data_IF_891027985580
#
_entry.id   IF_891027985580
#
_cell.length_a   1.000
_cell.length_b   1.000
_cell.length_c   1.000
_cell.angle_alpha   90.00
_cell.angle_beta   90.00
_cell.angle_gamma   90.00
#
_symmetry.space_group_name_H-M   'P 1'
#
loop_
_entity.id
_entity.type
_entity.pdbx_description
1 polymer ?
#
# COMPACT_ATOMS: atom_id res chain seq x y z
N UNK A 1 -20.67 0.52 -3.54
CA UNK A 1 -20.93 0.93 -2.20
C UNK A 1 -19.39 0.69 -1.69
N UNK A 2 -19.16 1.26 -0.47
CA UNK A 2 -17.98 0.94 0.33
C UNK A 2 -17.97 -0.28 0.76
N UNK A 3 -19.47 -1.04 1.24
CA UNK A 3 -19.91 -1.96 1.54
C UNK A 3 -19.41 -3.42 0.66
N UNK A 4 -19.67 -2.99 -0.61
CA UNK A 4 -19.62 -3.91 -1.98
C UNK A 4 -18.15 -3.75 -2.59
N UNK A 5 -17.27 -2.55 -2.39
CA UNK A 5 -15.62 -2.76 -2.45
C UNK A 5 -14.97 -3.09 -1.32
N UNK A 6 -15.26 -4.00 0.36
CA UNK A 6 -14.81 -4.22 1.32
C UNK A 6 -14.81 -5.63 0.86
N UNK A 7 -16.39 -6.18 0.75
CA UNK A 7 -16.84 -7.65 0.53
C UNK A 7 -15.81 -8.03 -0.72
N UNK A 8 -15.83 -7.58 -2.04
CA UNK A 8 -15.16 -7.63 -2.90
C UNK A 8 -13.43 -7.95 -2.31
N UNK A 9 -12.74 -6.77 -1.61
CA UNK A 9 -11.69 -6.58 -1.24
C UNK A 9 -11.42 -7.53 -0.60
N UNK A 10 -12.00 -8.10 0.06
CA UNK A 10 -11.86 -9.34 1.08
C UNK A 10 -11.65 -10.74 0.68
N UNK A 11 -13.18 -11.11 -0.73
CA UNK A 11 -12.38 -12.25 -0.79
C UNK A 11 -11.00 -12.23 -2.04
N UNK A 12 -10.42 -11.28 -2.34
CA UNK A 12 -9.60 -11.68 -3.57
C UNK A 12 -8.19 -11.68 -2.38
N UNK A 13 -8.18 -10.61 -1.07
CA UNK A 13 -7.41 -11.15 0.15
C UNK A 13 -7.46 -12.81 0.41
N UNK A 14 -8.52 -13.44 0.72
CA UNK A 14 -8.25 -14.50 0.92
C UNK A 14 -7.79 -15.15 -0.48
N UNK A 15 -8.54 -15.26 -1.58
CA UNK A 15 -7.66 -16.05 -3.06
C UNK A 15 -6.05 -16.06 -3.13
N UNK A 16 -5.62 -14.43 -2.48
CA UNK A 16 -4.30 -14.59 -2.44
C UNK A 16 -3.65 -15.42 -1.52
N UNK A 17 -4.23 -15.51 -0.31
CA UNK A 17 -3.48 -16.23 0.98
C UNK A 17 -3.49 -17.43 0.51
N UNK A 18 -4.84 -17.92 -0.16
CA UNK A 18 -4.56 -19.67 -0.05
C UNK A 18 -3.73 -19.63 -1.60
N UNK A 19 -3.28 -18.75 -2.42
CA UNK A 19 -2.32 -18.91 -3.39
C UNK A 19 -0.72 -19.02 -2.96
N UNK A 20 -0.63 -17.91 -1.82
CA UNK A 20 0.94 -17.89 -1.33
C UNK A 20 0.35 -17.87 0.29
N UNK A 21 0.01 -19.20 0.65
CA UNK A 21 -0.09 -19.23 2.42
C UNK A 21 1.31 -19.01 3.03
N UNK A 22 2.51 -19.44 2.79
CA UNK A 22 3.75 -18.93 3.24
C UNK A 22 3.92 -17.30 3.22
N UNK A 23 3.16 -16.79 2.75
CA UNK A 23 3.68 -15.13 3.14
C UNK A 23 2.37 -14.25 3.68
N UNK A 24 0.91 -15.20 3.59
CA UNK A 24 -0.08 -14.47 4.20
C UNK A 24 -0.86 -15.16 5.59
N UNK A 25 -0.91 -14.22 6.61
CA UNK A 25 -1.17 -14.71 7.54
C UNK A 25 -2.85 -13.43 7.62
N UNK A 26 -3.88 -14.04 8.16
CA UNK A 26 -4.72 -13.06 8.73
C UNK A 26 -5.07 -13.05 10.56
N UNK A 27 -4.42 -13.12 10.75
CA UNK A 27 -3.99 -13.63 12.35
C UNK A 27 -4.08 -11.68 12.56
N UNK A 28 -5.01 -11.19 13.82
CA UNK A 28 -4.98 -10.02 14.01
C UNK A 28 -3.86 -9.59 14.92
N UNK A 29 -3.16 -10.20 16.04
CA UNK A 29 -2.28 -9.87 16.67
C UNK A 29 -0.82 -10.21 15.83
N UNK A 30 -0.11 -8.89 15.87
CA UNK A 30 1.09 -9.26 15.07
C UNK A 30 2.40 -9.87 15.36
N UNK A 31 2.01 -10.53 16.85
CA UNK A 31 2.99 -11.21 17.36
C UNK A 31 3.00 -12.57 16.85
N UNK A 32 1.84 -12.83 16.41
CA UNK A 32 1.19 -14.04 16.71
C UNK A 32 0.83 -14.29 14.92
N UNK A 33 1.66 -13.62 13.81
CA UNK A 33 1.67 -13.23 12.38
C UNK A 33 2.93 -14.33 11.65
N UNK A 34 3.64 -14.58 12.86
CA UNK A 34 5.01 -15.24 12.64
C UNK A 34 5.71 -14.66 11.62
N UNK A 35 6.12 -13.74 11.29
CA UNK A 35 6.41 -12.58 10.09
C UNK A 35 5.50 -12.49 9.01
N UNK A 36 4.65 -13.41 8.98
CA UNK A 36 3.51 -13.15 7.68
C UNK A 36 3.30 -11.69 7.43
N UNK A 37 2.80 -11.25 6.27
CA UNK A 37 2.26 -10.28 6.00
C UNK A 37 0.50 -10.31 6.03
N UNK A 38 0.00 -9.55 6.89
CA UNK A 38 -1.67 -9.32 6.53
C UNK A 38 -1.89 -8.66 5.49
N UNK A 39 -2.86 -8.98 4.66
CA UNK A 39 -3.44 -7.89 3.55
C UNK A 39 -4.82 -7.25 4.30
N UNK A 40 -4.55 -6.50 4.47
CA UNK A 40 -5.88 -5.35 5.78
C UNK A 40 -6.93 -4.97 4.91
N UNK A 41 -8.20 -6.02 4.18
CA UNK A 41 -9.02 -5.39 3.54
C UNK A 41 -10.01 -4.03 4.36
N UNK A 42 -9.91 -4.00 5.46
CA UNK A 42 -10.59 -3.56 6.17
C UNK A 42 -10.59 -2.12 6.51
N UNK A 43 -9.37 -1.56 5.59
CA UNK A 43 -9.47 -0.22 5.11
C UNK A 43 -10.17 0.45 3.82
N UNK A 44 -10.70 -0.59 3.37
CA UNK A 44 -12.11 -0.15 2.52
C UNK A 44 -13.33 0.06 3.34
N UNK A 45 -13.65 1.04 4.30
CA UNK A 45 -14.66 1.38 5.16
C UNK A 45 -15.01 2.66 5.61
N UNK A 46 -15.98 3.20 5.69
CA UNK A 46 -16.33 4.53 6.13
C UNK A 46 -15.52 4.80 7.01
N UNK A 47 -15.18 6.09 7.39
CA UNK A 47 -14.17 6.65 8.41
C UNK A 47 -12.93 6.00 9.09
N UNK A 48 -12.42 5.01 8.07
CA UNK A 48 -10.96 4.63 7.83
C UNK A 48 -10.02 5.88 7.46
N UNK A 49 -8.91 6.37 7.24
CA UNK A 49 -7.67 6.79 7.02
C UNK A 49 -6.98 6.60 6.25
N UNK A 50 -6.36 6.94 5.65
CA UNK A 50 -4.60 6.17 4.68
C UNK A 50 -4.48 6.89 4.68
N UNK A 51 -2.82 7.25 4.81
CA UNK A 51 -1.81 8.22 4.75
C UNK A 51 -2.02 8.73 2.83
N UNK A 52 -2.22 9.85 2.63
CA UNK A 52 -1.65 10.45 1.68
C UNK A 52 -0.46 10.53 1.30
N UNK A 53 -0.30 9.99 -0.40
CA UNK A 53 0.60 10.17 -1.40
C UNK A 53 1.57 11.28 -0.96
N UNK A 54 3.13 11.28 -0.74
CA UNK A 54 3.73 12.87 -0.37
C UNK A 54 3.35 13.13 0.84
N UNK A 55 2.83 12.74 1.80
CA UNK A 55 2.71 13.32 2.91
C UNK A 55 3.84 12.84 3.76
N UNK A 56 4.21 13.54 5.18
CA UNK A 56 5.81 12.98 5.87
C UNK A 56 4.63 12.33 6.76
N UNK A 57 5.78 11.73 7.66
CA UNK A 57 5.38 10.48 8.86
C UNK A 57 6.03 11.37 10.14
N UNK A 58 5.18 10.52 11.09
CA UNK A 58 5.78 11.32 12.36
C UNK A 58 6.96 10.41 12.61
N UNK A 59 8.07 10.25 12.48
CA UNK A 59 9.38 9.55 12.69
C UNK A 59 10.36 10.07 12.53
N UNK A 60 11.21 9.34 12.94
CA UNK A 60 12.56 9.81 13.11
C UNK A 60 13.05 9.81 11.48
N UNK A 61 14.05 10.99 11.06
CA UNK A 61 14.12 11.45 9.52
C UNK A 61 12.97 12.11 9.18
N UNK A 62 11.62 12.28 9.36
CA UNK A 62 10.61 12.54 8.75
C UNK A 62 10.52 12.00 7.22
N UNK A 63 9.98 10.86 7.04
CA UNK A 63 10.22 9.94 6.05
C UNK A 63 8.65 10.20 5.48
N UNK A 64 8.31 9.92 3.97
CA UNK A 64 7.62 10.43 3.73
C UNK A 64 7.03 9.28 2.20
N UNK A 65 5.81 9.27 1.94
CA UNK A 65 4.52 8.12 2.02
C UNK A 65 4.71 8.08 0.23
N UNK A 66 5.84 8.19 -0.26
CA UNK A 66 6.11 8.40 -1.59
C UNK A 66 5.92 7.00 -2.83
N UNK A 67 5.11 7.50 -3.72
CA UNK A 67 4.72 6.65 -4.52
C UNK A 67 6.03 6.27 -6.01
N UNK A 68 5.93 4.56 -5.80
CA UNK A 68 7.40 4.01 -6.55
C UNK A 68 6.52 3.58 -7.68
N UNK A 69 7.46 3.21 -8.97
CA UNK A 69 7.12 2.50 -9.95
C UNK A 69 7.10 0.88 -9.58
N UNK A 70 6.94 -0.11 -10.26
CA UNK A 70 6.73 -1.42 -10.19
C UNK A 70 8.09 -2.13 -10.05
N UNK A 71 9.25 -1.66 -11.04
CA UNK A 71 10.75 -1.75 -11.15
C UNK A 71 11.40 -1.59 -10.05
N UNK A 72 10.57 -0.57 -8.87
CA UNK A 72 11.78 -0.08 -7.90
C UNK A 72 11.34 -0.97 -6.57
N UNK A 73 10.08 -1.81 -6.90
CA UNK A 73 10.14 -2.72 -5.76
C UNK A 73 11.59 -4.18 -6.46
N UNK A 74 11.75 -3.87 -7.11
CA UNK A 74 13.32 -4.99 -7.50
C UNK A 74 14.47 -4.44 -6.90
N UNK A 75 14.56 -3.27 -6.08
CA UNK A 75 15.77 -2.77 -5.59
C UNK A 75 15.75 -3.38 -3.96
N UNK A 76 16.92 -4.40 -3.89
CA UNK A 76 17.14 -4.77 -2.59
C UNK A 76 17.19 -3.56 -0.94
N UNK A 77 17.94 -2.72 -1.51
CA UNK A 77 18.17 -1.31 -0.74
C UNK A 77 16.48 -0.53 -0.94
N UNK A 78 15.41 -1.04 -1.14
CA UNK A 78 13.89 0.19 -1.37
C UNK A 78 13.99 -0.18 0.68
N UNK A 79 13.70 0.52 0.96
CA UNK A 79 13.17 1.04 2.46
C UNK A 79 11.74 2.14 2.42
N UNK A 80 11.36 1.79 3.34
CA UNK A 80 10.13 3.10 3.80
C UNK A 80 10.73 4.20 3.92
N UNK A 81 11.55 4.64 4.71
CA UNK A 81 12.37 5.70 5.08
C UNK A 81 13.41 6.07 3.99
N UNK A 82 13.59 5.59 2.86
CA UNK A 82 14.62 6.24 1.36
C UNK A 82 14.04 8.06 1.05
N UNK A 83 12.95 7.87 1.00
CA UNK A 83 12.48 9.26 1.10
C UNK A 83 12.30 10.15 2.21
N UNK A 84 12.66 11.07 2.18
CA UNK A 84 12.37 12.43 3.76
C UNK A 84 11.76 13.49 2.93
N UNK A 85 11.87 14.41 4.10
CA UNK A 85 11.02 15.51 3.85
C UNK A 85 12.55 16.74 2.77
N UNK A 86 13.53 16.04 3.15
CA UNK A 86 14.72 16.64 2.27
C UNK A 86 14.55 16.28 1.05
N UNK A 87 14.60 14.99 0.69
CA UNK A 87 14.75 14.47 -1.07
C UNK A 87 13.53 14.52 -1.51
N UNK A 88 12.39 14.30 -0.86
CA UNK A 88 11.42 14.16 -1.85
C UNK A 88 10.57 14.94 -3.18
N UNK A 89 11.02 15.67 -3.06
CA UNK A 89 11.01 17.36 -3.57
C UNK A 89 11.63 16.73 -5.05
N UNK A 90 13.38 16.26 -4.51
CA UNK A 90 14.07 16.24 -5.66
C UNK A 90 13.64 14.85 -6.23
N UNK A 91 13.35 14.10 -5.59
CA UNK A 91 12.88 12.54 -6.31
C UNK A 91 11.34 12.90 -7.44
N UNK A 92 10.76 13.57 -7.29
CA UNK A 92 9.36 14.47 -7.87
C UNK A 92 9.84 15.04 -9.00
N UNK A 93 10.81 15.79 -8.98
CA UNK A 93 11.57 16.68 -10.05
C UNK A 93 12.27 15.74 -11.45
N UNK A 94 13.06 14.41 -10.68
CA UNK A 94 13.36 14.01 -11.67
C UNK A 94 12.42 12.31 -12.35
N UNK A 95 11.83 11.71 -11.27
CA UNK A 95 11.00 10.84 -12.00
C UNK A 95 9.29 11.33 -11.93
N UNK A 96 8.77 12.16 -11.77
CA UNK A 96 7.56 12.57 -11.72
C UNK A 96 6.86 12.16 -10.77
N UNK A 97 5.53 11.74 -10.81
CA UNK A 97 4.60 10.95 -10.34
C UNK A 97 3.80 9.87 -10.40
N UNK A 98 3.97 8.61 -10.32
CA UNK A 98 3.81 7.45 -10.81
C UNK A 98 2.14 7.29 -10.99
N UNK A 99 1.67 8.07 -9.85
CA UNK A 99 0.22 8.33 -9.84
C UNK A 99 -0.36 9.45 -10.32
N UNK A 100 -0.25 9.89 -11.14
CA UNK A 100 -0.70 11.32 -12.23
C UNK A 100 -1.61 10.15 -13.03
N UNK A 101 -0.93 9.17 -13.97
CA UNK A 101 -2.00 8.39 -14.79
C UNK A 101 -3.60 8.21 -14.11
N UNK A 102 -3.62 7.70 -12.83
CA UNK A 102 -4.47 7.06 -12.27
C UNK A 102 -5.47 7.94 -11.78
N UNK A 103 -4.85 9.68 -12.06
CA UNK A 103 -6.31 10.54 -11.18
C UNK A 103 -7.74 10.75 -11.68
N UNK A 104 -7.46 10.46 -13.38
CA UNK A 104 -8.75 10.03 -13.95
C UNK A 104 -8.82 8.41 -14.86
N UNK A 105 -8.47 7.59 -13.92
CA UNK A 105 -8.23 6.20 -14.22
C UNK A 105 -9.94 5.59 -13.51
N UNK A 106 -11.20 5.68 -14.02
CA UNK A 106 -12.29 4.44 -13.70
C UNK A 106 -11.55 3.28 -13.84
N UNK A 107 -12.06 2.83 -13.00
CA UNK A 107 -11.98 0.88 -13.36
C UNK A 107 -13.51 0.09 -12.39
N UNK A 108 -13.98 -0.48 -13.50
CA UNK A 108 -15.17 -1.41 -12.62
C UNK A 108 -14.55 -3.00 -11.57
N UNK A 109 -15.11 -3.43 -10.68
CA UNK A 109 -14.40 -4.17 -9.93
C UNK A 109 -15.12 -5.14 -11.04
N UNK A 110 -13.62 -6.42 -10.90
CA UNK A 110 -13.91 -7.10 -12.00
C UNK A 110 -15.08 -8.66 -10.94
N UNK A 111 -15.54 -9.73 -11.52
CA UNK A 111 -15.46 -11.05 -10.92
C UNK A 111 -14.59 -11.52 -10.63
N UNK A 112 -14.60 -12.19 -9.30
CA UNK A 112 -13.67 -13.06 -8.67
C UNK A 112 -14.33 -14.29 -8.29
#
# INVERSE_FOLDING_TARGET
>A
TFADTRAWVQKLSRAIGHTVPELVSWEWQKDRREGLARLDYTQNAITKTLVAPFSARPAAGAPVSVPVHWDELQDPDLRPDRWTIRSVIDRARHVGDPLAPLVRREQELPTL
#
